data_IF_283120506223
#
_entry.id   IF_283120506223
#
_cell.length_a   1.000
_cell.length_b   1.000
_cell.length_c   1.000
_cell.angle_alpha   90.00
_cell.angle_beta   90.00
_cell.angle_gamma   90.00
#
_symmetry.space_group_name_H-M   'P 1'
#
loop_
_entity.id
_entity.type
_entity.pdbx_description
1 polymer ?
#
# COMPACT_ATOMS: atom_id res chain seq x y z
N UNK A 1 29.17 -18.81 -80.98
CA UNK A 1 27.86 -19.03 -80.23
C UNK A 1 28.11 -18.58 -78.56
N UNK A 2 27.32 -18.08 -78.62
CA UNK A 2 27.79 -16.78 -76.96
C UNK A 2 26.75 -17.74 -76.80
N UNK A 3 26.94 -18.16 -74.66
CA UNK A 3 26.20 -18.21 -73.91
C UNK A 3 25.65 -16.94 -73.21
N UNK A 4 24.56 -16.61 -72.85
CA UNK A 4 24.18 -15.70 -71.78
C UNK A 4 23.87 -16.23 -70.79
N UNK A 5 24.49 -16.18 -69.54
CA UNK A 5 24.04 -16.68 -68.28
C UNK A 5 23.18 -15.34 -67.68
N UNK A 6 22.17 -15.60 -67.02
CA UNK A 6 21.17 -15.15 -66.49
C UNK A 6 21.05 -14.95 -64.56
N UNK A 7 22.08 -14.09 -64.61
CA UNK A 7 21.72 -13.86 -62.96
C UNK A 7 19.96 -13.62 -62.24
N UNK A 8 19.90 -14.28 -61.51
CA UNK A 8 18.43 -13.98 -60.87
C UNK A 8 18.80 -13.41 -59.62
N UNK A 9 18.44 -12.40 -59.72
CA UNK A 9 18.59 -11.46 -58.53
C UNK A 9 16.94 -11.55 -56.85
N UNK A 10 17.32 -12.40 -56.16
CA UNK A 10 16.45 -12.74 -55.14
C UNK A 10 16.68 -11.63 -54.11
N UNK A 11 15.32 -11.33 -54.24
CA UNK A 11 15.28 -9.39 -53.14
C UNK A 11 14.93 -10.26 -51.97
N UNK A 12 15.25 -10.66 -51.08
CA UNK A 12 14.72 -10.64 -49.42
C UNK A 12 13.99 -9.61 -49.18
N UNK A 13 13.02 -9.32 -48.67
CA UNK A 13 12.22 -8.60 -48.54
C UNK A 13 11.70 -8.21 -46.65
N UNK A 14 13.07 -8.43 -46.02
CA UNK A 14 12.74 -8.11 -44.46
C UNK A 14 11.92 -7.16 -44.36
N UNK A 15 10.67 -8.96 -43.64
CA UNK A 15 9.58 -8.03 -42.81
C UNK A 15 10.04 -7.36 -41.48
N UNK A 16 10.07 -5.65 -41.74
CA UNK A 16 10.56 -5.55 -40.40
C UNK A 16 9.36 -5.10 -39.34
N UNK A 17 9.35 -6.16 -38.52
CA UNK A 17 8.21 -6.35 -37.48
C UNK A 17 8.75 -5.10 -36.56
N UNK A 18 7.67 -3.90 -36.67
CA UNK A 18 7.48 -2.57 -35.65
C UNK A 18 7.27 -3.22 -34.57
N UNK A 19 7.48 -2.31 -33.21
CA UNK A 19 6.49 -2.58 -32.08
C UNK A 19 5.14 -3.07 -32.46
N UNK A 20 4.67 -4.42 -31.56
CA UNK A 20 3.36 -4.85 -31.44
C UNK A 20 2.60 -3.25 -30.43
N UNK A 21 1.94 -2.68 -30.84
CA UNK A 21 1.12 -1.90 -30.52
C UNK A 21 0.49 -2.51 -29.12
N UNK A 22 0.85 -2.86 -28.11
CA UNK A 22 0.17 -3.48 -27.00
C UNK A 22 -1.82 -3.22 -27.48
N UNK A 23 -1.88 -4.20 -27.52
CA UNK A 23 -3.43 -4.04 -27.84
C UNK A 23 -4.42 -3.55 -26.72
N UNK A 24 -4.82 -2.03 -26.83
CA UNK A 24 -5.55 -1.44 -25.65
C UNK A 24 -6.74 -2.25 -25.10
N UNK A 25 -6.84 -2.36 -24.10
CA UNK A 25 -7.81 -3.18 -23.26
C UNK A 25 -9.29 -2.27 -23.89
N UNK A 26 -10.24 -2.20 -24.12
CA UNK A 26 -11.49 -1.71 -24.51
C UNK A 26 -12.42 -1.77 -22.89
N UNK A 27 -12.52 -0.79 -22.46
CA UNK A 27 -14.07 -0.60 -21.90
C UNK A 27 -13.31 0.35 -19.99
N UNK A 28 -13.98 0.23 -18.88
CA UNK A 28 -13.76 0.83 -17.62
C UNK A 28 -13.05 -0.75 -16.86
N UNK A 29 -12.10 -0.03 -16.30
CA UNK A 29 -11.29 -0.80 -15.07
C UNK A 29 -11.69 -0.40 -14.00
N UNK A 30 -11.84 -1.49 -12.78
CA UNK A 30 -12.36 -1.04 -11.70
C UNK A 30 -11.55 -1.52 -10.37
N UNK A 31 -11.00 -0.88 -10.03
CA UNK A 31 -10.28 -0.87 -9.13
C UNK A 31 -10.53 -1.02 -7.73
N UNK A 32 -10.14 -1.75 -6.93
CA UNK A 32 -10.88 -2.30 -5.58
C UNK A 32 -9.36 -1.91 -4.65
N UNK A 33 -9.57 -0.73 -3.73
CA UNK A 33 -8.41 -0.73 -2.65
C UNK A 33 -8.95 0.04 -1.17
N UNK A 34 -7.88 0.17 -0.91
CA UNK A 34 -7.93 0.75 0.68
C UNK A 34 -8.31 2.32 1.59
N UNK A 35 -8.94 2.54 2.01
CA UNK A 35 -9.14 3.93 2.30
C UNK A 35 -8.01 4.82 2.64
N UNK A 36 -6.82 3.90 3.19
CA UNK A 36 -5.08 4.86 3.43
C UNK A 36 -4.79 4.47 1.68
N UNK A 37 -5.04 4.40 0.93
CA UNK A 37 -4.46 4.51 -0.56
C UNK A 37 -5.03 5.84 -0.76
N UNK A 38 -6.57 6.25 -0.38
CA UNK A 38 -7.50 7.14 -1.10
C UNK A 38 -7.04 8.38 -0.15
N UNK A 39 -6.87 8.46 1.04
CA UNK A 39 -6.62 9.03 2.25
C UNK A 39 -5.28 9.92 2.30
N UNK A 40 -4.13 8.88 1.78
CA UNK A 40 -2.78 9.51 1.12
C UNK A 40 -2.35 10.19 0.24
N UNK A 41 -3.61 10.33 -0.92
CA UNK A 41 -3.49 10.81 -2.10
C UNK A 41 -2.90 9.83 -3.28
N UNK A 42 -2.17 8.94 -2.61
CA UNK A 42 -1.51 8.13 -3.81
C UNK A 42 -2.48 7.64 -4.88
N UNK A 43 -3.38 7.11 -4.57
CA UNK A 43 -4.64 6.56 -5.14
C UNK A 43 -4.90 7.17 -6.85
N UNK A 44 -4.93 8.68 -6.40
CA UNK A 44 -4.75 9.60 -7.16
C UNK A 44 -3.86 9.67 -8.74
N UNK A 45 -2.74 9.66 -8.29
CA UNK A 45 -1.35 9.53 -8.91
C UNK A 45 -1.30 8.38 -10.02
N UNK A 46 -1.70 7.37 -8.89
CA UNK A 46 -1.60 6.22 -9.68
C UNK A 46 -2.70 5.80 -10.87
N UNK A 47 -3.80 6.70 -10.75
CA UNK A 47 -5.16 6.51 -11.63
C UNK A 47 -4.73 7.53 -13.09
N UNK A 48 -4.32 8.70 -12.62
CA UNK A 48 -3.97 9.53 -13.23
C UNK A 48 -3.05 9.47 -14.38
N UNK A 49 -2.13 9.13 -13.93
CA UNK A 49 -0.69 8.29 -14.43
C UNK A 49 -1.57 6.76 -15.38
N UNK A 50 -1.87 6.30 -15.03
CA UNK A 50 -2.65 4.57 -16.01
C UNK A 50 -3.23 5.75 -16.63
N UNK A 51 -4.63 5.99 -16.24
CA UNK A 51 -4.79 6.76 -17.62
C UNK A 51 -4.73 7.20 -18.81
N UNK A 52 -3.54 8.23 -17.96
CA UNK A 52 -2.79 8.87 -19.12
C UNK A 52 -2.05 7.77 -19.86
N UNK A 53 -1.70 6.86 -19.98
CA UNK A 53 -0.93 6.13 -20.16
C UNK A 53 -1.79 4.82 -21.38
N UNK A 54 -2.66 4.37 -20.97
CA UNK A 54 -3.37 3.22 -21.21
C UNK A 54 -4.44 3.52 -22.19
N UNK A 55 -5.06 5.08 -21.88
CA UNK A 55 -6.17 5.33 -22.34
C UNK A 55 -7.81 4.90 -21.94
N UNK A 56 -7.94 4.18 -20.93
CA UNK A 56 -8.54 3.57 -20.02
C UNK A 56 -8.99 4.62 -19.15
N UNK A 57 -10.67 4.42 -18.55
CA UNK A 57 -10.84 5.17 -17.23
C UNK A 57 -11.11 4.31 -16.06
N UNK A 58 -11.05 4.76 -15.06
CA UNK A 58 -10.54 3.61 -14.29
C UNK A 58 -11.78 3.88 -12.70
N UNK A 59 -12.09 3.49 -12.53
CA UNK A 59 -13.09 3.51 -11.51
C UNK A 59 -12.40 2.81 -10.08
N UNK A 60 -13.05 3.32 -9.13
CA UNK A 60 -12.36 3.00 -7.87
C UNK A 60 -13.27 2.82 -6.92
N UNK A 61 -13.21 1.61 -5.65
CA UNK A 61 -14.11 1.32 -5.25
C UNK A 61 -13.23 1.34 -3.89
N UNK A 62 -13.65 2.17 -2.85
CA UNK A 62 -12.47 2.55 -1.87
C UNK A 62 -13.30 1.68 -0.16
N UNK A 63 -13.26 0.77 0.61
CA UNK A 63 -12.96 0.37 1.73
C UNK A 63 -12.67 -0.05 2.68
N UNK A 64 -12.77 -0.46 3.49
CA UNK A 64 -11.79 -1.22 4.86
C UNK A 64 -11.48 -2.58 3.72
N UNK A 65 -9.71 -2.74 4.43
CA UNK A 65 -9.39 -4.20 3.93
C UNK A 65 -10.11 -5.12 4.22
N UNK A 66 -11.21 -5.55 5.02
CA UNK A 66 -12.06 -6.65 4.76
C UNK A 66 -13.08 -7.15 3.54
N UNK A 67 -13.41 -5.43 3.23
CA UNK A 67 -14.82 -5.17 2.28
C UNK A 67 -13.99 -5.75 1.02
N UNK A 68 -13.22 -5.07 0.84
CA UNK A 68 -12.09 -5.01 -0.49
C UNK A 68 -12.17 -6.24 -1.14
N UNK A 69 -11.32 -7.12 0.21
CA UNK A 69 -10.98 -8.69 -0.25
C UNK A 69 -12.44 -9.51 -0.45
N UNK A 70 -13.61 -9.26 0.66
CA UNK A 70 -15.26 -9.86 0.05
C UNK A 70 -15.63 -9.43 -1.34
N UNK A 71 -15.46 -8.26 -1.90
CA UNK A 71 -15.93 -7.43 -3.09
C UNK A 71 -15.16 -8.36 -4.04
N UNK A 72 -13.93 -8.31 -4.63
CA UNK A 72 -12.91 -9.01 -5.08
C UNK A 72 -13.36 -10.59 -5.40
N UNK A 73 -13.60 -11.22 -3.87
CA UNK A 73 -14.34 -12.73 -3.71
C UNK A 73 -15.57 -13.09 -4.27
N UNK A 74 -16.73 -11.97 -4.77
CA UNK A 74 -17.45 -11.47 -5.77
C UNK A 74 -17.39 -11.37 -7.09
N UNK A 75 -16.09 -10.74 -7.46
CA UNK A 75 -15.66 -10.47 -8.97
C UNK A 75 -16.48 -9.00 -9.11
N UNK A 76 -16.12 -8.68 -8.04
CA UNK A 76 -17.06 -6.67 -8.43
C UNK A 76 -15.99 -5.57 -8.63
N UNK A 77 -14.73 -6.28 -9.24
CA UNK A 77 -13.48 -5.94 -9.32
C UNK A 77 -12.66 -6.53 -10.27
N UNK A 78 -11.73 -5.54 -10.72
CA UNK A 78 -10.91 -6.25 -12.00
C UNK A 78 -9.44 -6.88 -11.57
N UNK A 79 -8.84 -5.70 -10.44
CA UNK A 79 -7.99 -5.49 -9.49
C UNK A 79 -7.64 -5.40 -8.15
N UNK A 80 -7.30 -5.74 -7.22
CA UNK A 80 -7.40 -5.46 -6.02
C UNK A 80 -5.47 -4.74 -5.51
N UNK A 81 -5.58 -3.50 -4.87
CA UNK A 81 -4.05 -2.90 -4.50
C UNK A 81 -4.57 -2.88 -2.93
N UNK A 82 -3.94 -3.50 -2.31
CA UNK A 82 -4.15 -3.95 -0.85
C UNK A 82 -2.90 -3.83 0.29
N UNK A 83 -3.21 -4.00 1.57
CA UNK A 83 -1.81 -4.25 2.35
C UNK A 83 -2.69 -4.69 4.16
N UNK A 84 -2.70 -6.06 3.37
CA UNK A 84 -3.46 -7.11 4.46
C UNK A 84 -2.67 -8.48 3.89
N UNK A 85 -1.27 -8.32 3.85
CA UNK A 85 -0.75 -9.67 3.53
C UNK A 85 -1.34 -11.13 4.25
N UNK A 86 -1.88 -11.41 5.22
CA UNK A 86 -2.25 -12.13 5.69
C UNK A 86 -3.79 -12.72 4.77
N UNK A 87 -4.18 -11.81 4.95
CA UNK A 87 -5.84 -12.16 4.20
C UNK A 87 -5.66 -11.99 3.20
N UNK A 88 -4.90 -11.70 2.58
CA UNK A 88 -4.44 -11.42 0.50
C UNK A 88 -4.13 -12.83 0.35
N UNK A 89 -3.16 -13.86 1.14
CA UNK A 89 -2.48 -15.04 1.10
C UNK A 89 -3.41 -15.98 1.53
N UNK A 90 -4.05 -15.52 2.10
CA UNK A 90 -5.74 -16.61 2.38
C UNK A 90 -7.12 -16.65 0.87
N UNK A 91 -6.97 -15.30 1.09
CA UNK A 91 -8.04 -14.78 -0.55
C UNK A 91 -7.40 -15.33 -2.29
N UNK A 92 -6.15 -15.05 -2.12
CA UNK A 92 -5.12 -16.17 -2.87
C UNK A 92 -5.45 -17.87 -2.93
N UNK A 93 -5.50 -18.47 -1.85
CA UNK A 93 -4.91 -19.68 -1.66
C UNK A 93 -6.86 -20.18 -1.96
N UNK A 94 -7.59 -19.59 -1.87
CA UNK A 94 -9.21 -19.83 -2.52
C UNK A 94 -9.60 -19.24 -3.97
N UNK A 95 -8.19 -19.29 -4.80
CA UNK A 95 -8.43 -18.83 -6.03
C UNK A 95 -9.04 -17.89 -6.69
N UNK A 96 -9.15 -16.90 -5.76
CA UNK A 96 -9.75 -15.64 -6.32
C UNK A 96 -9.15 -14.57 -7.34
N UNK A 97 -7.86 -14.86 -7.49
CA UNK A 97 -6.61 -13.93 -7.92
C UNK A 97 -5.97 -15.21 -9.35
N UNK A 98 -5.06 -14.04 -10.05
CA UNK A 98 -4.20 -14.61 -10.53
C UNK A 98 -3.04 -14.73 -10.02
N UNK A 99 -2.29 -13.66 -9.57
CA UNK A 99 -0.98 -13.41 -9.13
C UNK A 99 -1.38 -12.27 -7.60
N UNK A 100 -0.29 -12.08 -6.54
CA UNK A 100 -0.21 -11.36 -5.94
C UNK A 100 1.53 -10.89 -6.15
N UNK A 101 1.54 -9.57 -6.34
CA UNK A 101 2.57 -8.92 -6.55
C UNK A 101 3.07 -7.75 -5.29
N UNK A 102 3.80 -7.53 -5.40
CA UNK A 102 4.49 -6.59 -4.03
C UNK A 102 4.58 -5.22 -4.89
N UNK A 103 4.21 -4.22 -4.49
CA UNK A 103 3.96 -3.03 -5.52
C UNK A 103 4.73 -2.06 -4.83
N UNK A 104 4.96 -2.00 -3.43
CA UNK A 104 5.03 -0.83 -2.60
C UNK A 104 5.39 -0.73 -1.34
N UNK A 105 5.63 0.23 -0.23
CA UNK A 105 5.12 -0.58 1.37
C UNK A 105 5.42 1.68 1.71
N UNK A 106 5.03 1.48 2.89
CA UNK A 106 4.86 2.94 3.59
C UNK A 106 5.58 2.25 4.90
N UNK A 107 5.65 3.36 6.52
CA UNK A 107 5.24 2.69 7.05
C UNK A 107 4.78 3.58 8.43
N UNK A 108 4.57 2.64 9.14
CA UNK A 108 3.75 3.49 10.56
C UNK A 108 4.95 3.70 11.47
N UNK A 109 4.80 4.65 12.44
CA UNK A 109 5.38 5.30 13.36
C UNK A 109 4.72 5.18 14.98
N UNK A 110 5.47 5.29 15.76
CA UNK A 110 5.11 5.77 17.12
C UNK A 110 5.36 7.25 17.47
N UNK A 111 4.62 7.93 17.79
CA UNK A 111 4.53 9.51 18.11
C UNK A 111 4.42 9.42 19.57
N UNK A 112 4.84 10.52 19.97
CA UNK A 112 4.82 10.98 21.42
C UNK A 112 5.17 11.84 22.06
N UNK A 113 5.14 12.29 23.11
CA UNK A 113 5.57 13.52 23.34
C UNK A 113 7.54 13.74 23.35
N UNK A 114 8.19 15.14 23.02
CA UNK A 114 9.18 15.58 22.74
C UNK A 114 9.88 15.10 24.30
N UNK A 115 9.53 15.10 25.24
CA UNK A 115 10.38 14.85 26.59
C UNK A 115 10.13 13.06 26.88
N UNK A 116 9.71 12.27 26.00
CA UNK A 116 9.36 11.08 25.81
C UNK A 116 9.72 10.01 27.61
N UNK A 117 8.69 10.31 28.19
CA UNK A 117 8.35 10.14 29.09
C UNK A 117 8.88 8.43 29.73
N UNK A 118 8.20 7.53 28.58
CA UNK A 118 8.46 6.16 28.57
C UNK A 118 10.13 5.66 28.11
N UNK A 119 10.58 6.84 27.41
CA UNK A 119 12.31 6.18 26.60
C UNK A 119 11.84 5.45 25.73
N UNK A 120 11.19 5.81 24.91
CA UNK A 120 10.49 4.69 23.53
C UNK A 120 11.80 5.02 22.40
N UNK A 121 12.48 6.06 22.67
CA UNK A 121 13.07 6.99 21.15
C UNK A 121 14.06 5.83 20.90
N UNK A 122 14.14 5.14 19.39
CA UNK A 122 15.14 4.57 18.91
C UNK A 122 14.84 2.89 19.48
N UNK A 123 13.82 3.01 20.27
CA UNK A 123 13.27 1.35 20.61
C UNK A 123 12.99 0.55 19.41
N UNK A 124 12.86 -0.88 19.07
CA UNK A 124 12.08 -1.63 17.87
C UNK A 124 10.70 -1.02 18.63
N UNK A 125 9.28 -1.30 17.74
CA UNK A 125 8.16 -0.85 18.01
C UNK A 125 7.35 -1.94 19.46
N UNK A 126 7.43 -3.21 19.22
CA UNK A 126 7.27 -3.96 20.56
C UNK A 126 7.42 -3.73 21.57
N UNK A 127 9.22 -3.18 21.99
CA UNK A 127 9.80 -3.22 22.76
C UNK A 127 9.23 -1.71 23.47
N UNK A 128 9.04 -0.96 22.72
CA UNK A 128 8.65 0.40 23.07
C UNK A 128 6.97 0.62 23.92
N UNK A 129 6.32 -0.27 23.35
CA UNK A 129 4.74 -0.83 23.86
C UNK A 129 5.27 -1.44 24.70
N UNK A 130 6.63 -1.76 24.78
CA UNK A 130 6.09 -2.72 26.42
C UNK A 130 7.05 -1.55 27.11
N UNK A 131 7.83 -1.01 27.17
CA UNK A 131 7.98 -0.06 27.86
C UNK A 131 6.70 1.27 28.42
N UNK A 132 5.65 1.69 27.53
CA UNK A 132 4.83 2.59 27.47
C UNK A 132 3.91 1.58 28.64
N UNK A 133 3.80 0.37 28.57
CA UNK A 133 3.20 -0.53 29.55
C UNK A 133 3.92 -0.28 30.57
N UNK A 134 4.93 -0.74 30.89
CA UNK A 134 5.55 -0.82 32.39
C UNK A 134 5.54 0.09 32.76
N UNK A 135 5.97 1.74 32.17
CA UNK A 135 5.32 2.91 32.76
C UNK A 135 4.24 3.65 33.16
N UNK A 136 3.32 2.60 32.35
CA UNK A 136 1.79 3.31 32.45
C UNK A 136 1.74 4.57 32.01
N UNK A 137 2.40 4.88 30.69
CA UNK A 137 2.65 6.03 30.32
C UNK A 137 1.19 5.76 29.23
N UNK A 138 0.74 7.42 29.23
CA UNK A 138 -0.59 6.96 28.12
C UNK A 138 -0.63 6.72 26.61
N UNK A 139 -0.91 5.93 26.31
CA UNK A 139 -1.58 5.65 24.59
C UNK A 139 -2.97 5.59 24.48
N UNK A 140 -2.58 6.65 22.86
CA UNK A 140 -4.17 6.38 22.20
C UNK A 140 -4.13 5.95 21.14
N UNK A 141 -5.15 4.94 21.03
CA UNK A 141 -5.57 4.13 20.16
C UNK A 141 -6.64 4.91 19.17
N UNK A 142 -6.98 4.28 17.67
CA UNK A 142 -7.80 4.93 17.42
C UNK A 142 -9.28 3.92 17.45
N UNK A 143 -9.09 2.91 17.93
CA UNK A 143 -10.39 1.78 18.49
C UNK A 143 -11.31 1.42 17.17
N UNK A 144 -11.13 1.77 16.26
CA UNK A 144 -12.09 1.81 15.34
C UNK A 144 -12.04 0.69 13.83
N UNK A 145 -11.02 -0.03 14.44
CA UNK A 145 -11.01 -1.67 13.24
C UNK A 145 -10.59 -1.04 12.18
N UNK A 146 -9.88 -0.04 11.99
CA UNK A 146 -8.99 0.43 10.66
C UNK A 146 -7.57 -0.03 10.75
N UNK A 147 -7.20 -0.67 9.58
CA UNK A 147 -5.83 -0.82 9.38
C UNK A 147 -4.78 -0.69 10.42
N UNK A 148 -4.85 0.70 10.73
CA UNK A 148 -3.66 1.38 11.65
C UNK A 148 -4.49 0.80 13.20
N UNK A 149 -5.31 0.35 13.38
CA UNK A 149 -5.94 -0.07 14.87
C UNK A 149 -5.78 -1.53 14.98
N UNK A 150 -5.54 -2.23 13.29
CA UNK A 150 -5.08 -4.35 13.45
C UNK A 150 -4.16 -3.72 13.59
N UNK A 151 -3.24 -3.10 12.88
CA UNK A 151 -1.97 -3.40 12.91
C UNK A 151 -0.88 -2.56 14.28
N UNK A 152 -1.48 -1.88 15.47
CA UNK A 152 -1.61 -1.89 16.48
C UNK A 152 -1.85 -2.63 17.70
N UNK A 153 -3.10 -3.56 17.34
CA UNK A 153 -3.11 -4.68 18.11
C UNK A 153 -2.36 -5.93 18.05
N UNK A 154 -1.53 -6.03 16.77
CA UNK A 154 -0.84 -6.64 16.42
C UNK A 154 0.87 -6.46 17.50
N UNK A 155 1.02 -5.08 16.89
CA UNK A 155 2.18 -4.87 17.57
C UNK A 155 1.86 -5.15 19.27
N UNK A 156 0.87 -4.76 19.83
CA UNK A 156 0.74 -5.22 21.48
C UNK A 156 0.39 -7.00 21.31
N UNK A 157 0.30 -7.33 21.14
CA UNK A 157 -0.13 -8.67 20.78
C UNK A 157 1.55 -9.44 20.76
N UNK A 158 2.13 -8.62 20.10
CA UNK A 158 3.90 -8.96 19.87
C UNK A 158 4.83 -8.51 21.13
N UNK A 159 4.33 -7.66 21.64
CA UNK A 159 4.91 -7.22 23.05
C UNK A 159 4.38 -8.06 23.70
N UNK A 160 3.31 -8.74 24.32
CA UNK A 160 2.79 -9.96 24.72
C UNK A 160 2.00 -9.05 25.84
N UNK A 161 1.28 -7.96 25.33
CA UNK A 161 0.66 -7.65 26.25
C UNK A 161 -0.45 -7.08 25.66
N UNK A 162 -1.82 -7.30 26.77
CA UNK A 162 -3.05 -6.65 25.93
C UNK A 162 -3.31 -5.35 26.58
N UNK A 163 -3.49 -4.28 25.91
CA UNK A 163 -3.86 -3.26 26.68
C UNK A 163 -5.33 -3.08 27.28
N UNK A 164 -6.05 -3.64 27.25
CA UNK A 164 -7.75 -3.38 26.73
C UNK A 164 -7.75 -3.25 28.03
N UNK A 165 -8.62 -2.46 28.69
CA UNK A 165 -9.12 -2.04 30.24
C UNK A 165 -7.89 -1.77 31.06
N UNK A 166 -6.90 -1.58 30.29
CA UNK A 166 -5.63 -0.55 31.09
C UNK A 166 -6.32 0.97 30.86
N UNK A 167 -6.12 1.54 32.35
CA UNK A 167 -6.01 3.05 32.34
C UNK A 167 -5.46 4.09 31.61
N UNK A 168 -4.27 3.05 31.15
CA UNK A 168 -3.08 4.10 30.40
C UNK A 168 -3.78 4.02 28.98
N UNK A 169 -4.94 2.83 28.39
CA UNK A 169 -4.69 2.71 27.28
C UNK A 169 -6.14 3.42 27.09
N UNK A 170 -5.72 4.47 26.11
CA UNK A 170 -7.50 5.50 25.89
C UNK A 170 -8.04 5.00 24.41
N UNK A 171 -9.19 4.55 23.86
CA UNK A 171 -9.66 4.43 22.41
C UNK A 171 -10.43 5.55 22.06
N UNK A 172 -10.29 6.27 21.11
CA UNK A 172 -10.82 7.30 20.87
C UNK A 172 -11.77 6.85 19.76
N UNK A 173 -12.11 5.71 19.14
CA UNK A 173 -13.33 5.56 17.96
C UNK A 173 -13.12 6.47 16.99
N UNK A 174 -11.95 7.25 16.43
CA UNK A 174 -12.08 8.22 15.54
C UNK A 174 -10.75 8.46 14.41
N UNK A 175 -11.44 8.61 13.20
CA UNK A 175 -9.78 9.45 12.22
C UNK A 175 -8.71 8.85 12.99
N UNK A 176 -7.67 9.07 12.37
CA UNK A 176 -6.26 9.44 12.64
C UNK A 176 -5.95 10.61 13.14
N UNK A 177 -6.40 12.04 12.42
CA UNK A 177 -6.52 12.92 12.56
C UNK A 177 -6.50 12.98 14.26
N UNK A 178 -8.20 12.79 14.44
CA UNK A 178 -9.08 13.76 15.71
C UNK A 178 -7.89 12.65 17.21
N UNK A 179 -7.48 11.28 16.52
CA UNK A 179 -6.39 10.61 17.45
C UNK A 179 -5.99 11.12 17.95
N UNK A 180 -4.52 11.63 16.80
CA UNK A 180 -3.57 12.41 16.85
C UNK A 180 -3.52 13.76 17.93
N UNK A 181 -4.59 14.71 17.79
CA UNK A 181 -5.06 15.56 18.56
C UNK A 181 -5.55 15.40 19.82
N UNK A 182 -6.15 13.92 20.37
CA UNK A 182 -6.17 13.63 21.46
C UNK A 182 -4.84 13.14 22.17
N UNK A 183 -3.96 12.60 21.43
CA UNK A 183 -2.83 12.19 21.98
C UNK A 183 -1.55 13.57 22.11
N UNK A 184 -1.62 14.41 21.56
CA UNK A 184 -1.19 15.53 21.74
C UNK A 184 -1.59 15.76 22.98
N UNK A 185 -3.25 16.38 23.22
CA UNK A 185 -3.71 17.15 24.62
C UNK A 185 -3.08 16.44 25.62
N UNK A 186 -3.14 15.24 25.48
CA UNK A 186 -3.16 14.43 26.44
C UNK A 186 -1.40 13.54 26.82
N UNK A 187 -0.51 14.72 25.89
CA UNK A 187 0.69 14.08 26.48
C UNK A 187 1.23 12.58 25.75
N UNK A 188 0.27 12.00 24.83
CA UNK A 188 0.24 10.68 24.66
C UNK A 188 1.08 10.14 23.63
N UNK A 189 1.24 8.96 23.84
CA UNK A 189 2.17 8.07 22.31
C UNK A 189 1.11 7.47 21.96
N UNK A 190 1.17 7.41 20.39
CA UNK A 190 -0.47 6.56 19.45
C UNK A 190 0.80 6.42 17.74
N UNK A 191 0.39 5.12 17.98
CA UNK A 191 0.29 4.65 16.28
C UNK A 191 -0.30 5.59 15.43
N UNK A 192 0.35 5.82 14.18
CA UNK A 192 -0.14 6.77 13.05
C UNK A 192 0.92 6.31 11.80
N UNK A 193 0.60 6.38 10.73
CA UNK A 193 1.27 6.09 9.41
C UNK A 193 2.09 7.50 9.45
N UNK A 194 3.09 7.33 8.53
CA UNK A 194 4.13 8.35 8.36
C UNK A 194 3.18 9.81 7.62
N UNK A 195 2.68 9.26 6.29
CA UNK A 195 2.26 10.33 5.73
C UNK A 195 1.26 11.13 6.39
N UNK A 196 0.20 10.21 7.27
CA UNK A 196 -0.64 11.52 7.89
C UNK A 196 0.17 12.18 9.37
N UNK A 197 0.96 12.02 10.04
CA UNK A 197 2.11 12.59 10.34
C UNK A 197 2.47 13.75 9.97
N UNK A 198 3.31 13.44 8.45
CA UNK A 198 3.58 14.55 7.75
C UNK A 198 2.55 15.58 7.66
N UNK A 199 1.19 15.30 7.48
CA UNK A 199 0.27 16.10 7.21
C UNK A 199 0.30 17.17 8.45
N UNK A 200 -0.14 16.50 9.88
CA UNK A 200 -0.01 16.88 11.06
C UNK A 200 1.19 17.41 11.58
N UNK A 201 2.55 16.90 11.17
CA UNK A 201 3.60 17.53 12.23
C UNK A 201 3.90 19.49 12.29
N UNK A 202 3.10 19.73 11.87
CA UNK A 202 3.94 21.22 12.27
C UNK A 202 2.47 21.98 12.90
N UNK A 203 1.30 21.35 13.44
CA UNK A 203 0.38 21.47 14.17
C UNK A 203 0.29 20.77 15.34
N UNK A 204 0.94 19.63 15.13
CA UNK A 204 1.19 18.89 16.49
C UNK A 204 2.49 18.93 17.26
N UNK A 205 2.55 19.39 18.61
CA UNK A 205 3.61 19.10 18.89
C UNK A 205 4.25 17.97 19.29
N UNK A 206 4.04 16.60 19.07
CA UNK A 206 4.41 15.31 19.08
C UNK A 206 5.23 14.99 17.96
N UNK A 207 6.66 14.02 18.54
CA UNK A 207 7.77 13.77 17.66
C UNK A 207 7.48 11.99 17.20
N UNK A 208 7.99 11.85 15.77
CA UNK A 208 8.16 10.26 15.95
C UNK A 208 9.39 9.95 16.68
N UNK A 209 8.74 8.96 17.51
CA UNK A 209 9.95 8.53 18.49
C UNK A 209 10.55 6.58 18.56
N UNK A 210 9.39 6.22 17.60
CA UNK A 210 9.74 4.99 16.79
C UNK A 210 9.75 5.05 15.79
N UNK A 211 10.44 4.77 14.72
CA UNK A 211 10.64 4.08 13.06
C UNK A 211 11.66 3.39 12.86
N UNK A 212 11.52 2.63 11.52
CA UNK A 212 12.75 1.96 10.92
C UNK A 212 12.63 0.43 11.61
N UNK A 213 11.50 0.32 12.03
CA UNK A 213 11.09 -1.35 12.60
C UNK A 213 10.46 -1.90 11.63
N UNK A 214 11.10 -3.36 10.87
CA UNK A 214 10.26 -4.17 10.37
C UNK A 214 8.17 -4.26 10.42
N UNK A 215 8.42 -4.41 11.87
CA UNK A 215 7.23 -4.70 11.98
C UNK A 215 6.07 -3.10 12.06
N UNK A 216 6.57 -2.28 11.53
CA UNK A 216 5.90 -0.99 10.89
C UNK A 216 5.67 -1.09 9.52
N UNK A 217 6.26 -2.05 8.76
CA UNK A 217 5.88 -2.24 7.01
C UNK A 217 4.53 -1.83 7.32
N UNK A 218 4.01 -1.42 6.14
CA UNK A 218 2.55 -1.85 6.05
C UNK A 218 2.89 -1.72 4.38
N UNK A 219 2.62 -2.91 4.04
CA UNK A 219 3.48 -4.01 2.87
C UNK A 219 1.92 -3.74 1.69
N UNK A 220 2.29 -3.38 0.47
CA UNK A 220 1.14 -3.24 -0.36
C UNK A 220 1.35 -4.12 -1.28
N UNK A 221 0.29 -4.55 -1.59
CA UNK A 221 0.25 -5.71 -2.94
C UNK A 221 -0.86 -5.28 -3.98
N UNK A 222 -0.55 -6.15 -5.27
CA UNK A 222 -1.53 -5.95 -6.92
C UNK A 222 -2.12 -7.11 -6.60
N UNK A 223 -3.58 -7.62 -6.91
CA UNK A 223 -3.90 -8.66 -7.22
C UNK A 223 -4.89 -8.73 -8.55
N UNK A 224 -4.45 -8.98 -9.40
CA UNK A 224 -5.52 -9.11 -10.64
C UNK A 224 -6.94 -10.05 -10.28
N UNK A 225 -7.95 -10.24 -10.24
CA UNK A 225 -9.01 -10.81 -10.19
C UNK A 225 -9.24 -12.26 -11.03
N UNK A 226 -9.08 -13.34 -10.79
CA UNK A 226 -9.37 -14.00 -11.69
C UNK A 226 -10.19 -14.74 -12.55
N UNK A 227 -10.00 -14.30 -14.18
CA UNK A 227 -11.13 -14.20 -15.02
C UNK A 227 -11.99 -15.74 -15.45
N UNK A 228 -11.41 -16.65 -15.00
CA UNK A 228 -11.28 -18.35 -14.73
C UNK A 228 -12.99 -18.75 -14.13
N UNK A 229 -12.55 -17.46 -12.35
CA UNK A 229 -13.71 -18.30 -11.51
C UNK A 229 -14.81 -16.61 -11.71
N UNK A 230 -14.57 -15.41 -11.90
CA UNK A 230 -14.78 -14.45 -12.45
C UNK A 230 -15.51 -13.86 -13.73
N UNK A 231 -16.20 -14.62 -14.89
CA UNK A 231 -15.85 -14.41 -15.85
C UNK A 231 -16.16 -12.65 -16.65
N UNK A 232 -16.79 -12.48 -16.01
CA UNK A 232 -17.25 -10.84 -16.06
C UNK A 232 -16.63 -10.27 -15.78
N UNK A 233 -15.15 -10.47 -15.00
CA UNK A 233 -14.13 -9.10 -14.83
C UNK A 233 -13.15 -9.01 -16.08
N UNK A 234 -13.00 -7.30 -16.18
CA UNK A 234 -11.89 -7.03 -17.36
C UNK A 234 -10.59 -7.56 -16.67
N UNK A 235 -10.02 -8.72 -17.09
CA UNK A 235 -8.51 -9.47 -16.64
C UNK A 235 -7.29 -8.68 -17.39
N UNK A 236 -7.71 -8.50 -18.74
CA UNK A 236 -7.23 -7.28 -19.35
C UNK A 236 -6.47 -6.12 -18.45
N UNK A 237 -7.86 -5.46 -18.27
CA UNK A 237 -7.57 -4.04 -17.60
C UNK A 237 -6.68 -3.97 -16.72
N UNK A 238 -7.65 -5.42 -15.69
CA UNK A 238 -6.69 -5.53 -14.11
C UNK A 238 -5.48 -5.79 -14.73
N UNK A 239 -5.05 -6.83 -15.29
CA UNK A 239 -3.39 -7.06 -15.47
C UNK A 239 -2.95 -6.04 -16.18
N UNK A 240 -3.20 -4.99 -16.89
CA UNK A 240 -2.30 -4.02 -17.62
C UNK A 240 -1.99 -2.77 -16.21
N UNK A 241 -2.93 -2.87 -15.31
CA UNK A 241 -3.01 -1.70 -13.91
C UNK A 241 -2.30 -2.78 -13.27
N UNK A 242 -2.17 -3.81 -12.99
CA UNK A 242 -1.05 -4.62 -12.30
C UNK A 242 0.49 -4.38 -12.89
N UNK A 243 0.65 -4.48 -14.27
CA UNK A 243 1.41 -4.44 -14.84
C UNK A 243 2.23 -2.51 -15.18
N UNK A 244 1.66 -1.68 -15.00
CA UNK A 244 1.79 -0.63 -14.67
C UNK A 244 2.41 -0.42 -13.35
N UNK A 245 1.70 -1.02 -12.27
CA UNK A 245 2.00 -0.26 -10.78
C UNK A 245 3.68 -1.20 -10.81
N UNK A 246 3.64 -2.43 -11.42
CA UNK A 246 5.18 -3.12 -11.29
C UNK A 246 5.97 -2.20 -12.23
N UNK A 247 6.02 -1.16 -13.20
CA UNK A 247 6.61 -0.52 -14.57
C UNK A 247 7.66 0.35 -13.74
N UNK A 248 9.00 0.57 -14.19
CA UNK A 248 9.33 1.59 -13.94
C UNK A 248 9.05 2.74 -13.76
N UNK A 249 8.22 3.24 -14.39
CA UNK A 249 6.92 4.48 -14.57
C UNK A 249 6.28 4.10 -13.67
N UNK A 250 5.03 3.46 -13.24
CA UNK A 250 4.48 3.31 -11.83
C UNK A 250 5.63 3.27 -10.69
N UNK A 251 6.35 2.78 -10.43
CA UNK A 251 7.56 2.78 -9.42
C UNK A 251 7.92 4.19 -9.20
N UNK A 252 8.71 4.82 -10.26
CA UNK A 252 8.67 6.50 -10.27
C UNK A 252 7.69 6.97 -9.41
N UNK A 253 6.17 7.16 -10.10
CA UNK A 253 5.15 8.13 -9.55
C UNK A 253 4.62 7.55 -8.10
N UNK A 254 5.41 6.46 -7.82
CA UNK A 254 5.19 5.71 -6.42
C UNK A 254 6.35 6.81 -5.55
N UNK A 255 7.56 6.94 -6.02
CA UNK A 255 8.24 7.16 -5.50
C UNK A 255 8.17 8.97 -5.50
N UNK A 256 7.44 9.33 -6.11
CA UNK A 256 8.06 11.31 -6.28
C UNK A 256 6.71 11.59 -5.28
N UNK A 257 5.69 11.02 -4.69
CA UNK A 257 4.50 11.27 -3.96
C UNK A 257 5.65 11.69 -2.60
N UNK A 258 4.94 12.83 -2.51
CA UNK A 258 5.25 13.50 -1.25
C UNK A 258 6.73 14.45 -1.59
N UNK A 259 7.39 14.17 -1.94
CA UNK A 259 9.18 14.59 -2.18
C UNK A 259 8.53 16.04 -2.43
N UNK A 260 7.55 16.59 -3.09
CA UNK A 260 7.70 17.86 -3.39
C UNK A 260 7.01 18.48 -1.53
N UNK A 261 6.46 18.21 -1.05
CA UNK A 261 5.33 18.93 0.14
C UNK A 261 6.20 18.53 1.56
N UNK A 262 6.82 17.30 1.64
CA UNK A 262 7.69 16.97 2.75
C UNK A 262 9.19 16.62 2.55
N UNK A 263 9.60 16.77 1.08
CA UNK A 263 11.20 16.61 0.78
C UNK A 263 11.69 14.98 0.98
N UNK A 264 10.68 14.06 1.06
CA UNK A 264 10.54 12.86 0.95
C UNK A 264 9.51 12.16 0.44
N UNK A 265 9.76 10.98 0.28
CA UNK A 265 8.36 10.14 -0.50
C UNK A 265 7.69 9.92 0.71
N UNK A 266 6.52 9.31 0.38
CA UNK A 266 5.21 8.62 1.60
C UNK A 266 5.41 7.33 1.41
N UNK A 267 5.81 6.96 -0.09
CA UNK A 267 6.12 5.39 -0.33
C UNK A 267 7.03 5.09 -1.25
N UNK A 268 7.59 3.99 -0.57
CA UNK A 268 8.43 3.36 -1.11
C UNK A 268 8.65 2.14 -2.21
N UNK A 269 9.12 2.26 -3.96
CA UNK A 269 8.89 1.45 -4.50
C UNK A 269 9.32 0.11 -4.16
N UNK A 270 8.89 -1.10 -4.48
CA UNK A 270 9.11 -2.09 -3.50
C UNK A 270 9.09 -3.15 -4.78
N UNK A 271 8.24 -3.17 -6.10
CA UNK A 271 8.71 -3.88 -7.38
C UNK A 271 9.38 -5.31 -7.71
N UNK A 272 10.46 -4.72 -7.10
CA UNK A 272 11.79 -5.49 -7.32
C UNK A 272 12.71 -6.27 -5.90
N UNK A 273 11.73 -5.86 -4.99
CA UNK A 273 11.57 -6.60 -3.49
C UNK A 273 10.85 -7.87 -3.36
N UNK A 274 11.46 -8.59 -2.20
CA UNK A 274 11.00 -9.58 -1.50
C UNK A 274 9.90 -9.43 -0.35
N UNK A 275 9.14 -9.47 -0.51
CA UNK A 275 8.15 -9.12 0.54
C UNK A 275 9.01 -9.63 2.48
N UNK A 276 9.90 -10.80 1.75
CA UNK A 276 10.49 -11.35 3.29
C UNK A 276 11.42 -10.24 3.49
N UNK A 277 11.89 -9.84 2.68
CA UNK A 277 13.18 -8.52 2.94
C UNK A 277 12.50 -7.66 3.56
N UNK A 278 11.54 -7.43 3.64
CA UNK A 278 10.65 -6.39 4.36
C UNK A 278 10.17 -6.40 6.01
N UNK A 279 9.67 -7.82 5.95
CA UNK A 279 9.37 -8.63 7.62
C UNK A 279 10.49 -9.18 8.31
N UNK A 280 11.56 -8.98 7.92
CA UNK A 280 13.00 -9.42 9.03
C UNK A 280 12.55 -11.10 9.24
#
# INVERSE_FOLDING_TARGET
MKAISIFSFVLLAGIWAGPSKAQVASGELVVLTTTTTQDSGILKYLVEAFEKRSGLKVKTIVAGSGDILKQGAQGEGDVLLTHSPEAEKEWMKQGNGTSRRLVMYNDFVIIGPPNDPAQIQGSLAAQALKKIAERQATFVSRGDQSGTHVRELALWKRAGIDPKGQGWYLSTGQGQGLTMDVAWQRQAYALTDRGTYLVFEKRLGLKILVENDPGLYNIYHVMPVDPKKFPRVNAKAGQAFADFLLSPEGQKTIGELGKKEYGRSLFIPAANKKEEDLLG
#
